data_IF_418883552346
#
_entry.id   IF_418883552346
#
_cell.length_a   1.000
_cell.length_b   1.000
_cell.length_c   1.000
_cell.angle_alpha   90.00
_cell.angle_beta   90.00
_cell.angle_gamma   90.00
#
_symmetry.space_group_name_H-M   'P 1'
#
loop_
_entity.id
_entity.type
_entity.pdbx_description
1 polymer ?
#
# COMPACT_ATOMS: atom_id res chain seq x y z
N UNK A 1 6.96 10.92 16.72
CA UNK A 1 6.81 9.76 15.79
C UNK A 1 5.73 9.51 15.09
N UNK A 2 6.27 9.69 13.25
CA UNK A 2 4.78 9.92 12.52
C UNK A 2 4.17 8.63 11.97
N UNK A 3 3.38 8.43 11.62
CA UNK A 3 2.52 6.99 11.22
C UNK A 3 3.34 6.77 10.05
N UNK A 4 4.30 6.87 9.27
CA UNK A 4 4.60 6.40 8.41
C UNK A 4 5.87 6.00 8.83
N UNK A 5 6.65 6.27 9.99
CA UNK A 5 7.50 5.76 10.99
C UNK A 5 7.15 4.31 11.65
N UNK A 6 6.25 4.86 12.12
CA UNK A 6 5.13 3.50 13.04
C UNK A 6 4.92 2.35 11.72
N UNK A 7 4.62 2.74 10.65
CA UNK A 7 4.66 1.57 9.37
C UNK A 7 5.76 0.89 8.98
N UNK A 8 6.83 1.91 9.07
CA UNK A 8 7.90 1.55 8.92
C UNK A 8 8.92 0.25 9.77
N UNK A 9 8.70 0.70 10.73
CA UNK A 9 9.03 -0.49 12.01
C UNK A 9 8.24 -1.75 12.41
N UNK A 10 6.42 -1.13 11.65
CA UNK A 10 5.96 -2.48 11.95
C UNK A 10 6.77 -3.49 10.72
N UNK A 11 6.66 -2.79 9.18
CA UNK A 11 6.94 -3.79 8.34
C UNK A 11 8.42 -4.68 8.44
N UNK A 12 9.26 -3.89 8.92
CA UNK A 12 10.47 -4.62 9.37
C UNK A 12 10.04 -5.88 10.29
N UNK A 13 9.25 -5.36 11.20
CA UNK A 13 9.34 -6.47 12.37
C UNK A 13 8.16 -7.67 11.86
N UNK A 14 7.21 -7.03 11.05
CA UNK A 14 6.78 -8.38 10.33
C UNK A 14 7.04 -8.90 9.33
N UNK A 15 7.97 -8.58 8.53
CA UNK A 15 8.96 -9.05 7.52
C UNK A 15 9.97 -9.69 8.19
N UNK A 16 10.29 -9.32 9.37
CA UNK A 16 11.86 -10.67 10.16
C UNK A 16 10.92 -12.07 10.66
N UNK A 17 9.42 -11.47 10.50
CA UNK A 17 8.56 -12.83 11.24
C UNK A 17 8.05 -13.80 10.37
N UNK A 18 7.83 -13.13 9.29
CA UNK A 18 7.02 -13.81 7.73
C UNK A 18 7.83 -13.86 6.75
N UNK A 19 8.25 -14.49 6.26
CA UNK A 19 9.49 -14.74 5.09
C UNK A 19 8.59 -14.79 3.67
N UNK A 20 7.37 -14.57 3.82
CA UNK A 20 6.61 -14.73 2.67
C UNK A 20 5.95 -13.22 2.12
N UNK A 21 5.98 -11.99 3.62
CA UNK A 21 5.63 -10.78 3.43
C UNK A 21 7.28 -10.14 2.30
N UNK A 22 6.28 -10.00 1.36
CA UNK A 22 7.00 -8.50 0.54
C UNK A 22 6.07 -7.67 0.31
N UNK A 23 6.86 -6.02 0.09
CA UNK A 23 6.37 -4.75 -0.03
C UNK A 23 6.70 -4.51 -1.61
N UNK A 24 5.79 -3.26 -1.65
CA UNK A 24 5.34 -2.97 -3.27
C UNK A 24 5.07 -1.61 -3.36
N UNK A 25 5.81 -0.75 -3.94
CA UNK A 25 5.21 0.74 -4.36
C UNK A 25 5.52 1.09 -5.51
N UNK A 26 4.37 2.27 -5.82
CA UNK A 26 4.69 2.59 -7.46
C UNK A 26 5.68 4.00 -6.78
N UNK A 27 7.32 3.82 -7.46
CA UNK A 27 8.06 5.06 -7.07
C UNK A 27 8.06 5.75 -5.92
N UNK A 28 7.21 5.37 -4.78
CA UNK A 28 7.28 5.97 -3.70
C UNK A 28 8.13 5.45 -2.26
N UNK A 29 9.02 5.23 -2.50
CA UNK A 29 9.58 4.04 -1.19
C UNK A 29 9.76 5.29 -0.31
N UNK A 30 10.55 5.85 -0.35
CA UNK A 30 10.99 6.96 1.01
C UNK A 30 9.67 7.81 1.37
N UNK A 31 9.12 8.16 0.88
CA UNK A 31 7.22 8.47 1.31
C UNK A 31 6.84 8.01 2.01
N UNK A 32 6.63 6.48 1.99
CA UNK A 32 5.96 5.48 2.66
C UNK A 32 6.76 4.78 3.55
N UNK A 33 8.00 5.42 3.84
CA UNK A 33 8.54 4.83 4.76
C UNK A 33 9.37 2.94 4.58
N UNK A 34 9.86 3.03 2.97
CA UNK A 34 9.57 1.39 2.63
C UNK A 34 11.42 1.74 2.51
N UNK A 35 11.74 2.33 2.53
CA UNK A 35 13.66 2.50 2.49
C UNK A 35 14.70 1.45 3.23
N UNK A 36 14.26 1.18 4.56
CA UNK A 36 14.65 0.78 5.81
C UNK A 36 14.12 -0.95 5.39
N UNK A 37 13.22 -1.38 5.19
CA UNK A 37 12.70 -2.63 4.51
C UNK A 37 13.50 -3.19 2.78
N UNK A 38 13.40 -2.44 1.82
CA UNK A 38 14.19 -2.19 1.10
C UNK A 38 15.91 -2.56 0.97
N UNK A 39 16.70 -1.85 1.87
CA UNK A 39 17.67 -2.50 2.11
C UNK A 39 17.96 -4.04 2.93
N UNK A 40 17.41 -3.86 3.63
CA UNK A 40 17.25 -5.13 4.58
C UNK A 40 16.91 -6.33 3.76
N UNK A 41 15.49 -6.49 3.23
CA UNK A 41 15.18 -7.60 2.51
C UNK A 41 15.10 -7.16 0.48
N UNK A 42 16.04 -7.10 0.41
CA UNK A 42 16.01 -6.44 -1.38
C UNK A 42 15.48 -7.38 -2.06
N UNK A 43 14.85 -9.04 -1.56
CA UNK A 43 14.83 -10.38 -2.38
C UNK A 43 13.15 -10.17 -2.54
N UNK A 44 12.78 -8.91 -1.48
CA UNK A 44 11.14 -8.52 -1.03
C UNK A 44 10.66 -7.47 -1.50
N UNK A 45 11.76 -6.39 -1.58
CA UNK A 45 10.98 -5.38 -2.12
C UNK A 45 11.06 -5.17 -3.49
N UNK A 46 9.82 -4.65 -3.72
CA UNK A 46 9.69 -4.06 -5.79
C UNK A 46 9.39 -2.86 -6.03
N UNK A 47 10.12 -1.94 -6.61
CA UNK A 47 9.45 -0.67 -7.10
C UNK A 47 9.43 -0.47 -8.52
N UNK A 48 7.88 -0.78 -8.75
CA UNK A 48 7.83 -0.61 -9.71
C UNK A 48 7.40 0.72 -10.70
N UNK A 49 8.05 1.71 -10.32
CA UNK A 49 8.09 3.11 -10.86
C UNK A 49 7.08 3.67 -11.04
N UNK A 50 6.73 4.76 -11.61
CA UNK A 50 5.47 5.36 -11.91
C UNK A 50 4.03 4.73 -12.43
N UNK A 51 3.71 3.60 -12.06
CA UNK A 51 2.74 2.17 -12.49
C UNK A 51 1.73 1.79 -11.55
N UNK A 52 1.25 2.63 -11.11
CA UNK A 52 0.43 2.16 -10.29
C UNK A 52 -0.71 1.11 -10.36
N UNK A 53 -1.02 1.06 -11.77
CA UNK A 53 -1.95 -0.06 -12.14
C UNK A 53 -1.35 -1.48 -12.15
N UNK A 54 -0.03 -1.37 -12.85
CA UNK A 54 1.03 -2.35 -12.93
C UNK A 54 1.23 -3.15 -11.08
N UNK A 55 1.39 -2.21 -10.02
CA UNK A 55 1.80 -2.48 -8.90
C UNK A 55 0.14 -3.31 -8.36
N UNK A 56 -0.64 -3.16 -8.83
CA UNK A 56 -2.16 -3.92 -8.00
C UNK A 56 -2.52 -5.17 -8.60
N UNK A 57 -2.01 -5.19 -10.12
CA UNK A 57 -1.99 -6.30 -10.63
C UNK A 57 -0.88 -7.32 -10.22
N UNK A 58 0.25 -6.81 -10.04
CA UNK A 58 1.77 -7.59 -9.54
C UNK A 58 1.53 -7.94 -8.45
N UNK A 59 0.81 -7.28 -7.05
CA UNK A 59 0.78 -7.81 -5.95
C UNK A 59 -0.34 -8.50 -5.76
N UNK A 60 -1.79 -8.78 -6.47
CA UNK A 60 -2.65 -9.78 -6.68
C UNK A 60 -1.91 -10.91 -7.31
N UNK A 61 -1.53 -11.18 -8.04
CA UNK A 61 -0.74 -12.11 -8.50
C UNK A 61 0.69 -12.73 -7.69
N UNK A 62 1.05 -12.32 -6.99
CA UNK A 62 2.05 -12.72 -5.78
C UNK A 62 0.79 -13.44 -4.60
N UNK A 63 -0.05 -12.39 -4.35
CA UNK A 63 -1.18 -12.66 -3.31
C UNK A 63 -1.37 -14.36 -3.91
N UNK A 64 -1.66 -14.39 -4.99
CA UNK A 64 -2.41 -15.92 -5.54
C UNK A 64 -1.54 -17.03 -5.25
N UNK A 65 -0.10 -17.01 -4.93
CA UNK A 65 1.07 -17.90 -4.68
C UNK A 65 1.49 -18.08 -3.36
N UNK A 66 0.61 -17.46 -2.19
CA UNK A 66 0.56 -17.58 -1.30
C UNK A 66 1.74 -16.59 -0.38
N UNK A 67 2.04 -15.61 -0.97
CA UNK A 67 2.93 -14.21 -1.13
C UNK A 67 2.09 -13.30 -0.67
N UNK A 68 2.45 -12.67 0.62
CA UNK A 68 1.61 -11.55 1.28
C UNK A 68 2.44 -10.39 1.16
N UNK A 69 2.08 -9.42 0.04
CA UNK A 69 1.95 -8.76 -0.49
C UNK A 69 1.42 -7.29 0.30
N UNK A 70 2.20 -6.23 0.51
CA UNK A 70 2.10 -4.85 1.98
C UNK A 70 2.20 -4.16 0.41
N UNK A 71 1.08 -3.02 -0.24
CA UNK A 71 1.48 -2.68 -1.10
C UNK A 71 1.14 -0.82 -0.23
N UNK A 72 2.18 0.03 -0.71
CA UNK A 72 2.25 1.04 0.05
C UNK A 72 1.98 2.10 -1.09
N UNK A 73 0.86 3.50 -1.15
CA UNK A 73 0.70 3.94 -2.07
C UNK A 73 0.09 4.85 -1.22
N UNK A 74 0.24 6.38 -2.31
CA UNK A 74 -0.75 7.22 -2.04
C UNK A 74 -1.94 7.49 -2.34
N UNK A 75 -2.85 7.78 -1.07
CA UNK A 75 -4.17 7.69 -1.67
C UNK A 75 -4.64 8.51 -3.19
N UNK A 76 -4.28 9.61 -3.51
CA UNK A 76 -3.72 10.17 -5.12
C UNK A 76 -4.05 9.39 -5.62
N UNK A 77 -2.70 8.63 -6.05
CA UNK A 77 -2.52 8.21 -6.61
C UNK A 77 -2.78 6.51 -6.76
N UNK A 78 -3.85 5.93 -6.04
CA UNK A 78 -4.57 4.91 -5.44
C UNK A 78 -5.54 4.78 -6.49
N UNK A 79 -6.10 6.31 -7.23
CA UNK A 79 -7.05 6.68 -7.89
C UNK A 79 -6.73 5.83 -9.58
N UNK A 80 -5.77 5.93 -9.87
CA UNK A 80 -5.35 5.65 -11.29
C UNK A 80 -5.41 3.67 -11.07
N UNK A 81 -4.95 3.29 -9.69
CA UNK A 81 -5.15 1.33 -9.99
C UNK A 81 -6.56 1.16 -9.38
N UNK A 82 -7.82 2.26 -9.60
CA UNK A 82 -8.89 1.92 -8.98
C UNK A 82 -9.52 0.48 -9.83
N UNK A 83 -9.36 0.44 -10.95
CA UNK A 83 -10.00 -0.76 -11.44
C UNK A 83 -9.19 -1.87 -11.49
N UNK A 84 -8.12 -2.06 -11.16
CA UNK A 84 -7.16 -3.01 -10.86
C UNK A 84 -7.22 -3.34 -8.97
N UNK A 85 -7.73 -2.70 -8.25
CA UNK A 85 -8.19 -2.79 -7.16
C UNK A 85 -9.21 -3.75 -6.74
N UNK A 86 -10.17 -2.94 -8.40
CA UNK A 86 -11.86 -4.02 -8.05
C UNK A 86 -11.14 -4.98 -8.63
N UNK A 87 -10.94 -5.24 -9.44
CA UNK A 87 -10.63 -6.53 -11.24
C UNK A 87 -10.04 -7.61 -10.31
N UNK A 88 -8.65 -7.12 -10.13
CA UNK A 88 -7.93 -8.25 -9.76
C UNK A 88 -7.98 -8.49 -8.18
N UNK A 89 -8.37 -7.32 -7.24
CA UNK A 89 -8.09 -7.58 -5.94
C UNK A 89 -9.27 -8.10 -5.57
N UNK A 90 -10.54 -6.82 -5.77
CA UNK A 90 -11.74 -7.21 -5.00
C UNK A 90 -12.37 -8.26 -5.20
N UNK A 91 -12.54 -8.41 -6.43
CA UNK A 91 -14.00 -9.35 -7.30
C UNK A 91 -13.27 -11.08 -7.01
N UNK A 92 -11.79 -11.07 -7.09
CA UNK A 92 -11.09 -12.46 -7.02
C UNK A 92 -11.08 -12.72 -5.52
N UNK A 93 -11.53 -11.70 -4.20
CA UNK A 93 -11.65 -11.95 -3.13
C UNK A 93 -9.72 -12.00 -2.79
N UNK A 94 -9.53 -11.55 -3.09
CA UNK A 94 -7.85 -12.16 -2.98
C UNK A 94 -7.11 -11.26 -1.77
N UNK A 95 -6.85 -12.08 -0.67
CA UNK A 95 -6.33 -10.96 0.55
C UNK A 95 -4.82 -10.47 0.61
N UNK A 96 -4.69 -9.36 0.31
CA UNK A 96 -3.92 -8.12 0.48
C UNK A 96 -3.71 -7.12 1.49
N UNK A 97 -2.34 -6.17 1.78
CA UNK A 97 -2.65 -5.07 2.82
C UNK A 97 -2.30 -4.08 1.54
N UNK A 98 -3.02 -3.09 2.24
CA UNK A 98 -2.91 -1.42 1.56
C UNK A 98 -2.33 -1.08 2.52
N UNK A 99 -1.00 -0.23 2.37
CA UNK A 99 -0.82 1.35 3.08
C UNK A 99 -1.03 2.56 2.45
N UNK A 100 -2.30 2.94 2.52
CA UNK A 100 -2.54 4.04 1.92
C UNK A 100 -2.05 5.65 2.49
N UNK A 101 -0.82 6.05 2.19
CA UNK A 101 -0.28 7.14 3.41
C UNK A 101 -1.26 8.21 2.27
N UNK A 102 -0.75 9.56 2.57
CA UNK A 102 -1.21 10.80 2.33
C UNK A 102 -2.78 11.02 2.06
N UNK A 103 -3.43 10.14 3.00
CA UNK A 103 -5.07 10.26 3.18
C UNK A 103 -5.52 11.32 3.83
N UNK A 104 -6.41 12.14 2.92
CA UNK A 104 -6.81 13.96 3.82
C UNK A 104 -6.22 14.88 2.99
N UNK A 105 -6.10 15.89 3.69
CA UNK A 105 -5.26 17.11 3.40
C UNK A 105 -4.11 17.10 3.90
N UNK A 106 -3.19 17.43 2.66
CA UNK A 106 -1.78 16.98 2.52
C UNK A 106 -0.75 18.31 2.75
N UNK A 107 -1.20 19.05 2.58
CA UNK A 107 -0.64 20.49 2.66
C UNK A 107 0.65 20.90 2.51
N UNK A 108 2.10 20.61 2.50
CA UNK A 108 2.87 20.99 1.60
C UNK A 108 3.66 20.18 0.56
N UNK A 109 2.62 18.54 0.23
CA UNK A 109 2.87 17.88 -0.78
C UNK A 109 1.66 19.12 -2.20
N UNK A 110 0.80 19.82 -1.61
CA UNK A 110 -0.33 20.48 -2.62
C UNK A 110 -1.62 19.99 -3.09
N UNK A 111 -2.39 20.56 -3.78
CA UNK A 111 -3.84 20.20 -3.64
C UNK A 111 -4.04 18.14 -4.59
N UNK A 112 -2.66 18.11 -5.63
CA UNK A 112 -2.46 17.12 -6.56
C UNK A 112 -2.05 15.90 -5.90
N UNK A 113 -1.66 15.67 -4.28
CA UNK A 113 -1.76 15.12 -3.25
C UNK A 113 -2.69 14.89 -2.74
N UNK A 114 -3.57 15.65 -2.44
CA UNK A 114 -4.63 15.77 -1.45
C UNK A 114 -5.52 14.64 -1.22
N UNK A 115 -5.52 13.57 -0.52
CA UNK A 115 -6.68 12.04 -0.30
C UNK A 115 -7.77 12.36 0.28
N UNK A 116 -8.36 12.94 -0.32
CA UNK A 116 -10.11 13.23 -0.04
C UNK A 116 -10.78 12.19 -0.61
N UNK A 117 -10.46 11.17 -1.25
CA UNK A 117 -11.82 10.68 -2.11
C UNK A 117 -11.68 8.75 -1.74
N UNK A 118 -10.72 8.31 -1.25
CA UNK A 118 -10.11 7.14 -0.74
C UNK A 118 -11.20 6.29 0.03
N UNK A 119 -11.84 6.63 1.01
CA UNK A 119 -13.10 6.19 1.89
C UNK A 119 -13.96 6.18 1.07
N UNK A 120 -14.81 7.52 0.35
CA UNK A 120 -15.58 7.23 -0.81
C UNK A 120 -15.57 6.19 -1.61
N UNK A 121 -14.53 6.12 -2.05
CA UNK A 121 -14.10 5.25 -3.36
C UNK A 121 -14.16 3.55 -3.13
N UNK A 122 -13.33 3.37 -1.70
CA UNK A 122 -13.18 2.27 -1.32
C UNK A 122 -14.40 1.41 -0.58
N UNK A 123 -15.23 2.56 0.14
CA UNK A 123 -16.38 1.74 0.60
C UNK A 123 -17.35 1.37 0.37
N UNK A 124 -17.59 1.28 -0.88
CA UNK A 124 -18.55 0.88 -1.86
C UNK A 124 -18.19 -0.54 -2.25
N UNK A 125 -16.57 -1.09 -2.16
CA UNK A 125 -16.32 -2.12 -2.83
C UNK A 125 -16.60 -2.95 -1.46
N UNK A 126 -17.14 -4.67 -1.93
CA UNK A 126 -17.47 -5.43 -1.01
C UNK A 126 -16.28 -6.35 -0.77
N UNK A 127 -15.91 -6.73 0.56
CA UNK A 127 -14.66 -7.60 1.34
C UNK A 127 -14.21 -6.66 1.21
N UNK A 128 -13.72 -5.75 1.56
CA UNK A 128 -13.34 -4.27 2.28
C UNK A 128 -13.23 -4.33 3.54
N UNK A 129 -11.81 -3.92 4.13
CA UNK A 129 -12.01 -3.91 6.06
C UNK A 129 -11.15 -2.24 5.07
N UNK A 130 -11.87 -1.47 5.32
CA UNK A 130 -10.93 -0.71 5.72
C UNK A 130 -10.99 0.69 7.00
N UNK A 131 -9.91 0.71 7.75
CA UNK A 131 -9.72 1.12 8.84
C UNK A 131 -8.75 2.44 8.71
N UNK A 132 -8.99 3.39 9.70
CA UNK A 132 -8.08 4.66 9.89
C UNK A 132 -7.86 4.75 11.19
N UNK A 133 -6.53 4.61 12.11
CA UNK A 133 -5.97 4.65 13.11
C UNK A 133 -6.25 5.81 13.66
N UNK A 134 -7.05 6.03 15.03
CA UNK A 134 -6.76 7.02 15.77
C UNK A 134 -5.53 7.23 16.06
N UNK A 135 -4.67 6.21 15.97
CA UNK A 135 -3.29 6.59 17.14
C UNK A 135 -2.39 5.39 16.91
N UNK A 136 -1.30 5.04 17.27
CA UNK A 136 -0.45 4.23 17.24
C UNK A 136 -0.26 2.97 17.71
N UNK A 137 -1.17 2.69 18.51
CA UNK A 137 -1.40 1.46 19.53
C UNK A 137 -1.81 0.45 18.07
#
# INVERSE_FOLDING_TARGET
MTYTEVFSNWLLDAGKKNKQLCAITPAMADGSGLTDFAKKYPKRFFDVGIAEQHALTFAAGLASNNIKPVVAIYSSFLQRGYDQFIHDVALQNIPMLFAIDRAGIVGADGPTHSGNFDISFLRCIPNIVLMAPSNEN
#
